data_IF_786683123543
#
_entry.id   IF_786683123543
#
_cell.length_a   1.000
_cell.length_b   1.000
_cell.length_c   1.000
_cell.angle_alpha   90.00
_cell.angle_beta   90.00
_cell.angle_gamma   90.00
#
_symmetry.space_group_name_H-M   'P 1'
#
loop_
_entity.id
_entity.type
_entity.pdbx_description
1 polymer ?
#
# COMPACT_ATOMS: atom_id res chain seq x y z
N UNK A 1 14.70 29.91 -3.38
CA UNK A 1 14.86 28.54 -2.45
C UNK A 1 15.78 28.18 -2.69
N UNK A 2 17.32 28.60 -2.60
CA UNK A 2 18.73 28.32 -2.95
C UNK A 2 20.05 28.40 -1.69
N UNK A 3 19.13 28.63 -0.57
CA UNK A 3 20.10 28.45 0.52
C UNK A 3 20.11 27.03 1.54
N UNK A 4 19.11 26.74 1.21
CA UNK A 4 18.64 25.44 2.23
C UNK A 4 19.51 24.14 1.32
N UNK A 5 20.20 23.23 2.25
CA UNK A 5 20.92 22.25 1.96
C UNK A 5 20.18 20.57 1.75
N UNK A 6 20.39 20.20 0.99
CA UNK A 6 19.98 18.67 1.19
C UNK A 6 19.87 17.80 2.43
N UNK A 7 21.16 17.79 2.98
CA UNK A 7 21.43 17.40 4.22
C UNK A 7 20.16 17.95 5.19
N UNK A 8 20.09 18.88 5.46
CA UNK A 8 19.10 19.73 6.04
C UNK A 8 17.84 19.49 6.03
N UNK A 9 17.28 18.75 4.72
CA UNK A 9 15.80 18.74 4.26
C UNK A 9 15.37 17.21 4.75
N UNK A 10 16.71 16.36 4.44
CA UNK A 10 16.64 15.07 5.11
C UNK A 10 17.17 14.11 6.93
N UNK A 11 17.29 15.53 7.46
CA UNK A 11 18.05 15.53 8.91
C UNK A 11 17.10 15.11 9.48
N UNK A 12 16.77 14.07 10.42
CA UNK A 12 15.79 13.46 11.25
C UNK A 12 15.69 14.10 12.20
N UNK A 13 16.89 14.91 13.34
CA UNK A 13 16.91 15.39 14.01
C UNK A 13 16.71 16.77 14.00
N UNK A 14 16.10 17.47 12.54
CA UNK A 14 15.73 19.09 12.08
C UNK A 14 14.47 18.85 11.95
N UNK A 15 13.11 19.52 12.28
CA UNK A 15 11.80 19.14 13.04
C UNK A 15 11.61 20.50 11.69
N UNK A 16 10.58 20.27 10.89
CA UNK A 16 10.57 21.06 9.32
C UNK A 16 10.00 22.53 10.16
N UNK A 17 9.62 22.63 10.84
CA UNK A 17 8.88 23.90 11.60
C UNK A 17 10.36 24.78 12.22
N UNK A 18 11.36 23.76 12.60
CA UNK A 18 12.92 24.49 12.74
C UNK A 18 13.13 25.05 11.75
N UNK A 19 13.35 24.34 10.69
CA UNK A 19 13.56 24.62 9.19
C UNK A 19 13.17 25.66 8.27
N UNK A 20 12.01 26.00 8.74
CA UNK A 20 10.96 26.86 8.33
C UNK A 20 11.69 27.93 8.46
N UNK A 21 11.57 28.00 10.38
CA UNK A 21 11.76 29.30 11.06
C UNK A 21 13.11 30.06 10.53
N UNK A 22 14.51 29.17 10.65
CA UNK A 22 15.85 28.93 9.73
C UNK A 22 15.58 30.03 9.19
N UNK A 23 15.09 30.04 7.87
CA UNK A 23 14.70 29.85 6.46
C UNK A 23 13.82 31.28 6.18
N UNK A 24 13.12 31.38 7.20
CA UNK A 24 12.49 32.45 7.08
C UNK A 24 11.70 33.21 8.46
N UNK A 25 12.67 33.60 9.55
CA UNK A 25 12.96 34.60 10.59
C UNK A 25 12.36 35.64 11.06
N UNK A 26 13.12 36.23 9.74
CA UNK A 26 12.54 37.96 9.08
C UNK A 26 10.94 38.00 9.22
N UNK A 27 10.37 37.23 8.33
CA UNK A 27 8.96 37.48 7.97
C UNK A 27 8.07 37.00 8.60
N UNK A 28 8.46 36.24 9.95
CA UNK A 28 8.10 35.37 10.46
C UNK A 28 7.25 34.04 9.92
N UNK A 29 6.84 32.73 10.65
CA UNK A 29 6.33 31.57 10.26
C UNK A 29 4.62 31.51 10.79
N UNK A 30 3.84 31.14 9.47
CA UNK A 30 2.64 30.94 9.95
C UNK A 30 2.45 29.28 9.45
N UNK A 31 1.94 28.52 10.79
CA UNK A 31 2.20 26.82 10.52
C UNK A 31 0.79 26.35 10.71
N UNK A 32 0.34 25.40 10.00
CA UNK A 32 -1.07 24.76 9.69
C UNK A 32 -1.23 23.46 10.43
N UNK A 33 -2.32 22.86 10.92
CA UNK A 33 -2.41 21.61 11.13
C UNK A 33 -1.10 20.79 10.69
N UNK A 34 -0.35 19.56 11.29
CA UNK A 34 -0.08 18.78 10.31
C UNK A 34 -0.49 17.26 9.99
N UNK A 35 -0.18 17.60 8.63
CA UNK A 35 -0.87 16.08 7.63
C UNK A 35 0.07 15.13 8.39
N UNK A 36 -0.41 14.01 8.81
CA UNK A 36 0.20 12.60 8.99
C UNK A 36 0.52 12.02 7.68
N UNK A 37 1.52 11.41 7.25
CA UNK A 37 1.99 11.06 6.22
C UNK A 37 2.61 9.19 6.43
N UNK A 38 1.42 8.18 5.98
CA UNK A 38 1.50 6.59 6.35
C UNK A 38 1.47 6.22 4.85
N UNK A 39 2.59 5.23 4.95
CA UNK A 39 2.63 4.24 3.73
C UNK A 39 1.28 3.11 3.83
N UNK A 40 0.36 3.20 3.17
CA UNK A 40 -0.61 2.45 2.63
C UNK A 40 -0.95 1.92 1.20
N UNK A 41 -1.08 0.91 1.18
CA UNK A 41 -1.74 0.31 -0.22
C UNK A 41 -3.07 -0.51 0.30
N UNK A 42 -3.57 0.39 -1.00
CA UNK A 42 -5.47 0.08 -1.31
C UNK A 42 -5.54 -1.40 -1.62
N UNK A 43 -5.02 -2.78 -1.83
CA UNK A 43 -4.95 -3.52 -1.61
C UNK A 43 -5.53 -4.61 -0.78
N UNK A 44 -6.69 -5.55 -0.84
CA UNK A 44 -7.09 -6.50 0.05
C UNK A 44 -7.52 -8.03 -0.66
N UNK A 45 -7.38 -8.34 0.56
CA UNK A 45 -7.95 -9.66 0.33
C UNK A 45 -8.82 -10.44 -0.41
N UNK A 46 -9.82 -9.51 -0.51
CA UNK A 46 -11.56 -9.30 -1.34
C UNK A 46 -10.90 -8.74 -2.33
N UNK A 47 -10.14 -7.50 -2.86
CA UNK A 47 -9.72 -7.30 -4.29
C UNK A 47 -9.30 -8.61 -5.16
N UNK A 48 -8.17 -8.62 -4.05
CA UNK A 48 -7.40 -10.61 -5.06
C UNK A 48 -8.41 -11.51 -5.41
N UNK A 49 -9.10 -11.52 -4.49
CA UNK A 49 -9.62 -12.57 -4.64
C UNK A 49 -10.52 -12.50 -5.46
N UNK A 50 -11.43 -11.20 -5.73
CA UNK A 50 -12.70 -11.02 -6.60
C UNK A 50 -12.25 -10.84 -7.87
N UNK A 51 -10.16 -10.56 -8.44
CA UNK A 51 -9.94 -11.25 -9.19
C UNK A 51 -9.57 -11.87 -9.76
N UNK A 52 -9.31 -13.30 -8.45
CA UNK A 52 -9.45 -14.38 -9.00
C UNK A 52 -10.24 -15.14 -9.14
N UNK A 53 -11.51 -15.20 -8.81
CA UNK A 53 -12.83 -15.54 -9.06
C UNK A 53 -13.54 -15.11 -10.50
N UNK A 54 -12.61 -14.08 -11.03
CA UNK A 54 -13.04 -14.41 -12.85
C UNK A 54 -11.76 -14.96 -13.38
N UNK A 55 -11.15 -16.09 -12.97
CA UNK A 55 -10.53 -17.17 -13.67
C UNK A 55 -11.34 -18.02 -13.59
N UNK A 56 -11.17 -18.82 -15.04
CA UNK A 56 -11.92 -20.26 -15.35
C UNK A 56 -11.12 -21.61 -14.12
N UNK A 57 -11.85 -22.64 -13.86
CA UNK A 57 -11.35 -23.24 -12.47
C UNK A 57 -10.15 -24.13 -13.62
N UNK A 58 -10.21 -24.21 -14.45
CA UNK A 58 -8.80 -24.77 -14.99
C UNK A 58 -7.52 -24.14 -14.97
N UNK A 59 -7.70 -22.38 -15.79
CA UNK A 59 -6.77 -21.27 -15.39
C UNK A 59 -6.33 -21.22 -13.60
N UNK A 60 -7.13 -21.02 -12.61
CA UNK A 60 -6.83 -21.46 -11.23
C UNK A 60 -6.17 -22.79 -11.16
N UNK A 61 -6.17 -23.73 -11.71
CA UNK A 61 -5.64 -24.75 -10.93
C UNK A 61 -4.08 -25.17 -11.71
N UNK A 62 -4.24 -24.51 -12.69
CA UNK A 62 -2.94 -24.26 -12.95
C UNK A 62 -1.89 -23.11 -12.43
N UNK A 63 -2.72 -22.00 -12.06
CA UNK A 63 -1.95 -21.20 -11.01
C UNK A 63 -1.35 -21.74 -9.33
N UNK A 64 -1.79 -22.83 -8.96
CA UNK A 64 -1.54 -23.86 -7.93
C UNK A 64 0.28 -24.14 -7.63
N UNK A 65 0.65 -24.16 -6.54
CA UNK A 65 2.03 -24.23 -6.45
C UNK A 65 1.61 -25.67 -6.03
N UNK A 66 3.14 -26.28 -6.03
CA UNK A 66 3.49 -27.72 -5.67
C UNK A 66 2.49 -27.98 -3.80
N UNK A 67 2.09 -26.93 -3.04
CA UNK A 67 1.30 -27.04 -2.13
C UNK A 67 -0.19 -26.77 -2.07
N UNK A 68 -0.74 -27.20 -3.30
CA UNK A 68 -1.73 -26.52 -3.83
C UNK A 68 -2.47 -25.26 -3.05
N UNK A 69 -1.78 -24.28 -2.86
CA UNK A 69 -2.19 -22.96 -2.83
C UNK A 69 -2.05 -21.95 -4.30
N UNK A 70 -2.79 -20.92 -4.33
CA UNK A 70 -2.35 -20.23 -4.88
C UNK A 70 -2.18 -18.65 -4.17
N UNK A 71 -0.73 -18.14 -4.74
CA UNK A 71 0.03 -16.98 -4.05
C UNK A 71 -0.07 -15.81 -5.13
N UNK A 72 -0.60 -14.96 -4.51
CA UNK A 72 -0.97 -13.36 -5.27
C UNK A 72 -0.12 -12.24 -4.72
N UNK A 73 1.13 -12.08 -5.23
CA UNK A 73 1.20 -11.10 -4.76
C UNK A 73 1.17 -9.22 -5.50
N UNK A 74 1.10 -8.89 -4.20
CA UNK A 74 0.41 -7.11 -5.27
C UNK A 74 1.47 -6.08 -5.57
N UNK A 75 1.80 -6.06 -6.64
CA UNK A 75 2.91 -5.16 -7.25
C UNK A 75 3.11 -3.90 -7.03
N UNK A 76 2.38 -3.19 -5.96
CA UNK A 76 2.25 -2.07 -5.56
C UNK A 76 3.12 -2.04 -4.30
N UNK A 77 2.24 -2.87 -3.07
CA UNK A 77 3.27 -2.96 -2.06
C UNK A 77 4.01 -4.32 -1.21
N UNK A 78 4.35 -5.55 -2.41
CA UNK A 78 4.59 -6.80 -1.97
C UNK A 78 4.07 -7.56 -1.16
N UNK A 79 2.88 -7.04 -0.50
CA UNK A 79 2.49 -8.06 0.11
C UNK A 79 1.82 -9.31 -0.55
N UNK A 80 2.02 -10.76 0.29
CA UNK A 80 1.17 -11.81 -0.79
C UNK A 80 0.46 -12.61 0.13
N UNK A 81 -0.29 -12.55 -0.83
CA UNK A 81 -1.87 -13.37 -0.51
C UNK A 81 -1.84 -14.67 -0.81
N UNK A 82 -2.16 -15.51 0.21
CA UNK A 82 -2.03 -17.57 -0.02
C UNK A 82 -4.04 -18.03 -0.20
N UNK A 83 -4.60 -18.31 -1.14
CA UNK A 83 -5.55 -18.58 -1.25
C UNK A 83 -5.37 -20.23 -1.56
N UNK A 84 -5.93 -21.02 -0.63
CA UNK A 84 -6.73 -22.15 -0.86
C UNK A 84 -7.51 -22.45 -1.65
N UNK A 85 -7.63 -24.10 -1.54
CA UNK A 85 -9.31 -24.86 -2.38
C UNK A 85 -10.59 -24.01 -1.63
N UNK A 86 -10.56 -24.23 -0.12
CA UNK A 86 -11.89 -23.88 0.77
C UNK A 86 -11.84 -22.64 0.62
N UNK A 87 -11.06 -21.60 0.67
CA UNK A 87 -10.63 -20.21 0.72
C UNK A 87 -11.50 -19.84 -0.91
N UNK A 88 -10.86 -20.17 -2.11
CA UNK A 88 -11.20 -20.26 -2.84
C UNK A 88 -12.97 -20.40 -3.32
N UNK A 89 -13.45 -21.64 -2.62
CA UNK A 89 -14.57 -22.37 -2.53
C UNK A 89 -15.54 -20.66 -2.06
N UNK A 90 -15.31 -20.65 -0.95
CA UNK A 90 -16.23 -19.87 0.26
C UNK A 90 -15.82 -18.37 -0.70
N UNK A 91 -15.17 -17.99 -1.82
CA UNK A 91 -15.15 -16.89 -2.29
C UNK A 91 -16.63 -16.27 -3.45
N UNK A 92 -16.09 -17.95 -4.20
CA UNK A 92 -17.33 -18.02 -5.55
C UNK A 92 -18.97 -18.13 -4.72
N UNK A 93 -19.75 -18.30 -3.58
CA UNK A 93 -20.42 -18.29 -3.10
C UNK A 93 -20.78 -16.84 -2.75
N UNK A 94 -20.05 -16.01 -2.87
CA UNK A 94 -20.39 -13.93 -2.15
C UNK A 94 -20.40 -13.38 -3.87
N UNK A 95 -20.14 -13.84 -4.89
CA UNK A 95 -19.73 -13.00 -6.26
C UNK A 95 -21.35 -13.18 -6.66
N UNK A 96 -22.19 -13.99 -6.17
CA UNK A 96 -23.74 -14.10 -6.64
C UNK A 96 -24.60 -13.39 -6.32
N UNK A 97 -24.62 -12.28 -5.23
CA UNK A 97 -24.88 -11.26 -5.04
C UNK A 97 -24.84 -9.79 -5.29
N UNK A 98 -24.87 -9.48 -6.53
CA UNK A 98 -25.46 -8.51 -7.17
C UNK A 98 -26.02 -8.89 -8.61
#
# INVERSE_FOLDING_TARGET
MSSMTREELLDPGLSSLDLLYRLYHETGVRIYENKPLKFQCRCSEEKISATLASFSAEDLADMKTAENLIVATCEFCRTEYAFDDDALAALRGQSSQK
#
